data_IF_915386809950
#
_entry.id   IF_915386809950
#
_cell.length_a   1.000
_cell.length_b   1.000
_cell.length_c   1.000
_cell.angle_alpha   90.00
_cell.angle_beta   90.00
_cell.angle_gamma   90.00
#
_symmetry.space_group_name_H-M   'P 1'
#
loop_
_entity.id
_entity.type
_entity.pdbx_description
1 polymer ?
#
# COMPACT_ATOMS: atom_id res chain seq x y z
N UNK A 1 12.34 12.71 -8.77
CA UNK A 1 12.00 11.31 -8.59
C UNK A 1 12.38 11.15 -6.84
N UNK A 2 10.81 9.95 -6.93
CA UNK A 2 11.01 9.77 -5.34
C UNK A 2 10.68 7.73 -5.34
N UNK A 3 11.89 7.51 -4.37
CA UNK A 3 12.40 6.00 -3.81
C UNK A 3 10.57 5.49 -3.67
N UNK A 4 10.43 6.40 -3.01
CA UNK A 4 9.07 5.70 -2.16
C UNK A 4 7.62 6.60 -2.12
N UNK A 5 6.58 6.24 -1.92
CA UNK A 5 5.47 6.55 -1.36
C UNK A 5 4.69 5.91 -0.61
N UNK A 6 4.20 7.43 0.81
CA UNK A 6 3.30 7.02 1.69
C UNK A 6 1.85 7.80 0.77
N UNK A 7 1.28 6.65 1.23
CA UNK A 7 -0.59 7.71 0.99
C UNK A 7 -1.41 6.61 2.69
N UNK A 8 -1.96 7.92 2.47
CA UNK A 8 -3.35 7.36 3.68
C UNK A 8 -4.56 7.96 3.34
N UNK A 9 -5.30 7.18 3.77
CA UNK A 9 -6.95 7.24 3.43
C UNK A 9 -6.90 7.50 1.51
N UNK A 10 -7.80 8.82 1.16
CA UNK A 10 -7.91 8.67 -0.37
C UNK A 10 -6.22 8.58 -1.04
N UNK A 11 -5.21 8.94 -0.27
CA UNK A 11 -3.96 8.91 -0.90
C UNK A 11 -3.34 7.68 -0.82
N UNK A 12 -4.07 6.83 -0.08
CA UNK A 12 -3.50 5.05 0.15
C UNK A 12 -4.49 4.51 -1.46
N UNK A 13 -6.02 5.00 -1.21
CA UNK A 13 -6.62 4.80 -2.58
C UNK A 13 -6.24 4.69 -3.60
N UNK A 14 -5.60 5.82 -3.84
CA UNK A 14 -4.94 6.30 -5.12
C UNK A 14 -3.67 5.75 -5.94
N UNK A 15 -2.89 5.61 -4.32
CA UNK A 15 -1.97 4.72 -4.72
C UNK A 15 -2.04 3.50 -5.40
N UNK A 16 -3.19 2.74 -4.31
CA UNK A 16 -3.72 1.59 -4.96
C UNK A 16 -4.09 0.92 -6.14
N UNK A 17 -4.98 2.27 -6.84
CA UNK A 17 -4.88 2.36 -8.26
C UNK A 17 -3.85 2.51 -8.72
N UNK A 18 -2.86 3.10 -9.16
CA UNK A 18 -1.93 3.88 -9.58
C UNK A 18 -1.16 2.02 -9.87
N UNK A 19 -0.95 1.28 -8.60
CA UNK A 19 -0.47 -0.18 -8.62
C UNK A 19 -1.15 -0.74 -9.73
N UNK A 20 -2.44 -0.83 -9.41
CA UNK A 20 -3.43 -1.44 -10.39
C UNK A 20 -3.67 -1.11 -12.47
N UNK A 21 -3.70 0.13 -12.23
CA UNK A 21 -2.96 0.22 -13.52
C UNK A 21 -1.60 0.66 -14.52
N UNK A 22 -0.61 0.34 -13.37
CA UNK A 22 0.69 -0.23 -14.11
C UNK A 22 0.97 1.12 -14.27
N UNK A 23 0.64 2.30 -13.60
CA UNK A 23 1.28 3.72 -13.66
C UNK A 23 3.06 3.47 -12.72
N UNK A 24 3.01 3.26 -12.01
CA UNK A 24 4.29 2.83 -11.15
C UNK A 24 5.34 1.74 -11.80
N UNK A 25 5.05 1.21 -13.24
CA UNK A 25 5.68 0.56 -13.70
C UNK A 25 5.95 1.03 -14.96
N UNK A 26 5.41 2.14 -15.60
CA UNK A 26 5.89 3.01 -17.01
C UNK A 26 7.11 3.43 -16.62
N UNK A 27 7.84 3.32 -17.64
CA UNK A 27 8.85 4.54 -18.22
C UNK A 27 8.70 5.94 -17.56
N UNK A 28 9.12 6.66 -16.43
CA UNK A 28 8.60 8.00 -16.33
C UNK A 28 8.99 8.45 -14.86
N UNK A 29 8.96 9.62 -14.14
CA UNK A 29 9.37 9.99 -12.89
C UNK A 29 9.01 8.96 -11.90
N UNK A 30 7.97 8.11 -12.20
CA UNK A 30 7.74 7.44 -10.87
C UNK A 30 8.48 5.60 -11.51
N UNK A 31 9.37 5.82 -12.41
CA UNK A 31 9.64 4.26 -12.51
C UNK A 31 10.91 4.19 -11.41
N UNK A 32 11.46 4.91 -10.35
CA UNK A 32 11.94 4.93 -9.46
C UNK A 32 11.77 4.77 -7.84
N UNK A 33 10.51 4.02 -7.91
CA UNK A 33 9.51 4.07 -6.46
C UNK A 33 10.04 2.74 -6.44
N UNK A 34 10.26 2.30 -5.19
CA UNK A 34 10.69 0.70 -4.59
C UNK A 34 9.96 0.21 -3.66
N UNK A 35 9.31 1.37 -2.82
CA UNK A 35 8.79 1.32 -1.54
C UNK A 35 7.19 2.14 -1.54
N UNK A 36 6.55 1.42 -0.99
CA UNK A 36 5.26 1.88 -0.70
C UNK A 36 4.76 1.39 0.45
N UNK A 37 4.43 2.76 1.79
CA UNK A 37 3.11 2.87 2.60
C UNK A 37 2.06 3.02 2.38
N UNK A 38 0.66 2.21 2.49
CA UNK A 38 -0.40 2.48 2.47
C UNK A 38 -1.39 2.48 3.51
N UNK A 39 -1.69 3.46 4.51
CA UNK A 39 -2.53 3.74 5.88
C UNK A 39 -4.17 3.55 5.19
N UNK A 40 -4.56 3.04 6.09
CA UNK A 40 -5.89 3.27 5.70
C UNK A 40 -6.53 3.46 4.67
N UNK A 41 -6.58 2.27 3.59
CA UNK A 41 -7.06 2.16 2.13
C UNK A 41 -8.29 1.43 2.16
N UNK A 42 -9.00 2.23 1.07
CA UNK A 42 -9.85 1.02 0.68
C UNK A 42 -9.96 0.67 -0.84
N UNK A 43 -10.69 -0.22 -0.99
CA UNK A 43 -10.61 -0.69 -2.80
C UNK A 43 -11.07 0.71 -3.32
N UNK A 44 -10.26 0.68 -4.64
CA UNK A 44 -10.31 1.97 -5.35
C UNK A 44 -12.01 2.17 -6.16
N UNK A 45 -12.94 2.45 -5.99
CA UNK A 45 -14.29 2.40 -6.13
C UNK A 45 -14.35 2.43 -7.90
N UNK A 46 -14.00 3.34 -9.19
CA UNK A 46 -13.46 2.83 -10.26
C UNK A 46 -12.76 1.85 -10.82
N UNK A 47 -11.87 2.04 -9.78
CA UNK A 47 -11.35 0.55 -10.33
C UNK A 47 -10.74 -0.49 -9.67
N UNK A 48 -12.19 -1.11 -9.28
CA UNK A 48 -12.48 -2.39 -8.64
C UNK A 48 -11.98 -3.19 -9.47
N UNK A 49 -12.37 -3.51 -10.62
CA UNK A 49 -11.82 -4.20 -11.60
C UNK A 49 -10.24 -4.38 -11.66
N UNK A 50 -9.67 -3.45 -12.05
CA UNK A 50 -8.07 -3.49 -12.07
C UNK A 50 -7.67 -4.43 -10.55
N UNK A 51 -8.04 -3.71 -9.42
CA UNK A 51 -7.67 -4.45 -8.86
C UNK A 51 -8.01 -5.72 -7.95
N UNK A 52 -8.88 -6.26 -8.73
CA UNK A 52 -9.40 -8.00 -9.00
C UNK A 52 -8.59 -8.44 -9.69
N UNK A 53 -8.20 -8.01 -10.82
CA UNK A 53 -7.14 -8.56 -12.11
C UNK A 53 -5.68 -8.57 -11.51
N UNK A 54 -5.68 -7.53 -11.12
CA UNK A 54 -4.10 -7.79 -10.16
C UNK A 54 -3.90 -8.98 -8.91
N UNK A 55 -4.80 -8.58 -8.25
CA UNK A 55 -4.74 -9.82 -7.20
C UNK A 55 -4.85 -10.89 -7.96
N UNK A 56 -5.54 -11.59 -9.35
CA UNK A 56 -5.44 -12.59 -9.98
C UNK A 56 -3.79 -12.78 -10.63
N UNK A 57 -3.77 -11.89 -11.24
CA UNK A 57 -2.26 -12.19 -12.46
C UNK A 57 -1.06 -12.03 -11.55
N UNK A 58 -1.01 -11.30 -10.24
CA UNK A 58 0.17 -11.36 -9.09
C UNK A 58 1.19 -10.46 -9.56
N UNK A 59 1.37 -9.31 -10.51
CA UNK A 59 1.77 -8.85 -11.76
C UNK A 59 1.70 -7.16 -10.73
N UNK A 60 2.63 -7.10 -9.55
CA UNK A 60 2.62 -5.98 -8.74
C UNK A 60 3.67 -5.27 -8.99
N UNK A 61 4.57 -5.38 -9.85
CA UNK A 61 5.83 -4.75 -10.17
C UNK A 61 6.97 -5.00 -8.79
N UNK A 62 7.83 -4.94 -9.01
CA UNK A 62 9.50 -5.09 -8.29
C UNK A 62 9.10 -4.19 -6.96
N UNK A 63 8.66 -3.42 -6.64
CA UNK A 63 8.12 -2.57 -5.13
C UNK A 63 7.73 -3.36 -4.07
N UNK A 64 8.29 -3.09 -3.27
CA UNK A 64 7.47 -3.23 -1.54
C UNK A 64 6.47 -2.32 -0.96
N UNK A 65 5.73 -3.07 -0.09
CA UNK A 65 4.60 -2.60 0.16
C UNK A 65 4.36 -2.96 1.67
N UNK A 66 3.73 -2.03 2.70
CA UNK A 66 3.64 -2.11 3.86
C UNK A 66 1.92 -1.24 4.08
N UNK A 67 0.95 -2.15 4.00
CA UNK A 67 0.03 -1.56 4.36
C UNK A 67 -0.42 -1.51 6.08
N UNK A 68 -0.89 -0.52 6.62
CA UNK A 68 -1.21 -0.34 7.44
C UNK A 68 -2.67 -0.49 7.97
N UNK A 69 -3.77 -1.14 8.98
CA UNK A 69 -4.87 -1.74 8.91
C UNK A 69 -5.44 -1.66 10.34
N UNK A 70 -6.07 -0.15 10.44
CA UNK A 70 -6.74 -0.11 11.75
C UNK A 70 -7.89 -0.84 12.42
N UNK A 71 -7.81 -2.19 13.12
CA UNK A 71 -8.91 -3.00 13.26
C UNK A 71 -10.65 -2.04 13.89
N UNK A 72 -10.51 -1.50 13.81
CA UNK A 72 -11.32 -0.29 14.80
C UNK A 72 -11.45 1.28 13.23
N UNK A 73 -11.07 0.59 12.44
CA UNK A 73 -11.41 1.61 11.52
C UNK A 73 -13.09 1.63 11.01
N UNK A 74 -13.84 2.66 10.91
CA UNK A 74 -15.09 2.89 10.21
C UNK A 74 -15.09 3.75 9.48
N UNK A 75 -13.92 4.47 8.83
CA UNK A 75 -14.05 5.20 7.75
C UNK A 75 -13.89 4.44 6.67
N UNK A 76 -12.64 3.72 6.24
CA UNK A 76 -12.44 2.82 5.64
C UNK A 76 -12.43 1.13 5.85
N UNK A 77 -13.36 0.62 6.17
CA UNK A 77 -13.61 -0.73 6.88
C UNK A 77 -12.54 -1.28 6.35
N UNK A 78 -11.77 -2.47 7.64
CA UNK A 78 -10.28 -2.96 6.90
C UNK A 78 -10.68 -4.08 5.98
N UNK A 79 -11.58 -4.69 6.24
CA UNK A 79 -12.08 -5.75 4.45
C UNK A 79 -11.22 -5.00 3.33
N UNK A 80 -11.51 -3.76 2.77
CA UNK A 80 -11.47 -2.92 1.96
C UNK A 80 -9.47 -2.61 2.06
N UNK A 81 -9.32 -2.78 3.32
CA UNK A 81 -7.31 -2.24 3.30
C UNK A 81 -6.74 -3.69 2.89
N UNK A 82 -7.41 -5.31 3.29
CA UNK A 82 -7.37 -6.47 3.25
C UNK A 82 -7.22 -6.86 1.79
N UNK A 83 -8.29 -5.92 1.27
CA UNK A 83 -8.48 -6.38 -0.40
C UNK A 83 -7.04 -5.54 -0.96
N UNK A 84 -7.32 -4.51 -0.78
CA UNK A 84 -6.14 -3.49 -1.77
C UNK A 84 -4.59 -4.47 -0.80
N UNK A 85 -4.20 -5.17 0.15
CA UNK A 85 -3.25 -5.72 0.84
C UNK A 85 -3.04 -6.99 -0.11
N UNK A 86 -4.10 -7.62 -0.90
CA UNK A 86 -3.99 -8.86 -1.16
C UNK A 86 -4.04 -8.68 -2.25
N UNK A 87 -4.24 -7.72 -2.60
CA UNK A 87 -4.05 -7.13 -4.64
C UNK A 87 -2.72 -6.68 -5.11
N UNK A 88 -2.21 -5.39 -3.68
CA UNK A 88 -1.05 -4.63 -4.26
C UNK A 88 0.01 -5.42 -3.61
N UNK A 89 -0.44 -6.37 -2.93
CA UNK A 89 1.33 -7.14 -2.01
C UNK A 89 1.57 -6.82 -0.77
N UNK A 90 2.71 -7.29 -0.36
CA UNK A 90 3.48 -6.74 1.12
C UNK A 90 3.18 -6.92 1.87
N UNK A 91 3.78 -6.87 2.70
CA UNK A 91 4.08 -6.78 4.37
C UNK A 91 1.76 -6.16 5.05
N UNK A 92 1.83 -6.64 6.31
CA UNK A 92 0.44 -5.78 6.59
C UNK A 92 0.61 -5.99 7.83
N UNK A 93 0.62 -4.54 8.63
CA UNK A 93 0.32 -4.04 9.94
C UNK A 93 -0.51 -3.76 10.44
N UNK A 94 -1.23 -4.72 11.36
CA UNK A 94 -2.80 -4.43 12.00
C UNK A 94 -2.58 -3.76 13.42
N UNK A 95 -3.29 -2.89 13.60
CA UNK A 95 -3.57 -2.53 14.66
C UNK A 95 -4.77 -1.81 15.67
N UNK A 96 -4.39 -1.99 16.63
CA UNK A 96 -5.84 -1.89 17.60
C UNK A 96 -6.13 -0.42 17.42
N UNK A 97 -6.56 0.64 16.21
CA UNK A 97 -6.95 1.77 16.03
C UNK A 97 -7.96 2.21 14.70
N UNK A 98 -8.01 3.28 14.88
CA UNK A 98 -9.20 3.87 14.14
C UNK A 98 -8.48 3.96 12.78
N UNK A 99 -9.26 5.36 11.73
CA UNK A 99 -8.66 6.00 11.03
C UNK A 99 -7.37 6.71 10.85
N UNK A 100 -6.57 6.40 11.36
CA UNK A 100 -5.47 6.78 11.68
C UNK A 100 -3.84 6.35 10.81
N UNK A 101 -3.30 6.99 11.08
CA UNK A 101 -1.87 6.95 11.22
C UNK A 101 -0.89 6.04 11.75
N UNK A 102 -0.38 4.69 12.44
CA UNK A 102 -0.14 4.41 13.74
C UNK A 102 1.30 4.64 13.73
N UNK A 103 1.86 5.58 14.59
CA UNK A 103 3.16 6.00 15.43
C UNK A 103 3.54 5.07 16.84
N UNK A 104 2.81 4.07 17.11
CA UNK A 104 3.63 3.68 18.53
C UNK A 104 4.95 2.83 17.57
N UNK A 105 5.53 2.35 18.58
CA UNK A 105 7.10 1.77 18.72
C UNK A 105 6.90 0.52 17.63
N UNK A 106 6.05 -0.38 17.56
CA UNK A 106 6.03 -1.03 16.65
C UNK A 106 5.39 -0.80 14.97
N UNK A 107 5.06 0.36 14.94
CA UNK A 107 4.30 0.76 13.66
C UNK A 107 6.05 1.75 12.86
N UNK A 108 6.49 2.69 14.09
CA UNK A 108 7.90 3.07 13.67
C UNK A 108 8.59 2.00 13.02
N UNK A 109 8.69 0.49 13.99
CA UNK A 109 9.61 -0.21 13.58
C UNK A 109 9.39 -1.17 12.04
N UNK A 110 8.28 -1.38 11.84
CA UNK A 110 7.41 -1.79 10.28
C UNK A 110 7.93 -0.89 9.45
N UNK A 111 7.56 0.14 9.06
CA UNK A 111 7.93 1.58 8.51
C UNK A 111 9.30 1.81 8.39
N UNK A 112 10.29 1.48 9.45
CA UNK A 112 12.11 1.69 9.07
C UNK A 112 12.60 -0.04 8.58
N UNK A 113 11.47 -0.92 8.87
CA UNK A 113 11.96 -2.60 8.25
C UNK A 113 11.46 -2.07 6.82
N UNK A 114 11.26 -1.85 6.34
CA UNK A 114 10.48 -1.32 5.00
C UNK A 114 11.62 -1.14 4.15
N UNK A 115 11.90 0.33 4.71
CA UNK A 115 12.56 1.27 4.43
C UNK A 115 14.00 1.07 4.32
N UNK A 116 14.60 0.72 5.37
CA UNK A 116 16.24 0.56 5.63
C UNK A 116 16.29 -1.06 5.04
N UNK A 117 15.68 -1.85 4.35
CA UNK A 117 16.33 -2.76 3.71
C UNK A 117 17.09 -2.31 2.84
N UNK A 118 17.90 -2.80 2.52
CA UNK A 118 19.11 -2.76 1.73
C UNK A 118 18.54 -3.76 0.16
N UNK A 119 18.84 -3.12 -0.71
CA UNK A 119 18.63 -3.83 -1.85
C UNK A 119 19.46 -5.22 -1.70
N UNK A 120 19.29 -6.61 -1.95
CA UNK A 120 20.04 -7.17 -2.39
C UNK A 120 20.51 -7.06 -3.69
N UNK A 121 21.92 -6.98 -3.76
CA UNK A 121 22.69 -6.58 -4.80
C UNK A 121 22.93 -7.60 -6.42
#
# INVERSE_FOLDING_TARGET
PFDGILGFSQGAILVAALVALGELRKDGAMASCKSLILAGAAVPGPFRREIAELAESGDRGGFRALHTIGRADTMNPPEGAREVARAVGGEVFEFDGGHEVPLDEAALEAYSSLLLRKEDA
#
